data_IF_514681761474
#
_entry.id   IF_514681761474
#
_cell.length_a   1.000
_cell.length_b   1.000
_cell.length_c   1.000
_cell.angle_alpha   90.00
_cell.angle_beta   90.00
_cell.angle_gamma   90.00
#
_symmetry.space_group_name_H-M   'P 1'
#
loop_
_entity.id
_entity.type
_entity.pdbx_description
1 polymer ?
#
# COMPACT_ATOMS: atom_id res chain seq x y z
N UNK A 1 5.20 2.33 6.32
CA UNK A 1 5.35 2.03 4.90
C UNK A 1 4.38 2.49 3.60
N UNK A 2 5.19 2.91 3.11
CA UNK A 2 4.54 3.88 1.47
C UNK A 2 4.85 2.79 0.29
N UNK A 3 3.61 2.88 -0.24
CA UNK A 3 3.68 2.23 -2.10
C UNK A 3 4.33 2.94 -2.71
N UNK A 4 5.49 2.93 -3.22
CA UNK A 4 5.68 3.63 -3.96
C UNK A 4 5.63 2.94 -5.66
N UNK A 5 5.33 1.96 -5.81
CA UNK A 5 5.63 1.08 -6.95
C UNK A 5 3.97 0.63 -7.61
N UNK A 6 3.02 0.83 -7.45
CA UNK A 6 1.66 0.70 -7.74
C UNK A 6 1.27 2.26 -8.50
N UNK A 7 2.34 2.67 -9.69
CA UNK A 7 1.92 3.48 -10.45
C UNK A 7 2.16 4.80 -10.20
N UNK A 8 2.54 5.20 -8.82
CA UNK A 8 2.86 6.29 -8.30
C UNK A 8 3.60 6.50 -7.29
N UNK A 9 5.26 7.25 -7.96
CA UNK A 9 6.20 8.10 -7.14
C UNK A 9 6.04 9.29 -6.59
N UNK A 10 6.19 9.58 -5.60
CA UNK A 10 5.94 10.88 -4.90
C UNK A 10 7.15 11.58 -5.10
N UNK A 11 7.00 12.93 -5.02
CA UNK A 11 8.25 13.81 -5.29
C UNK A 11 9.27 13.68 -4.02
N UNK A 12 10.20 13.94 -3.80
CA UNK A 12 10.72 14.22 -2.91
C UNK A 12 10.37 15.62 -2.02
N UNK A 13 9.77 16.56 -2.08
CA UNK A 13 9.19 17.47 -1.16
C UNK A 13 7.90 16.59 -1.13
N UNK A 14 7.03 15.48 -1.52
CA UNK A 14 5.74 15.04 -0.66
C UNK A 14 6.26 13.90 0.28
N UNK A 15 7.58 13.15 -0.03
CA UNK A 15 8.65 11.90 0.57
C UNK A 15 9.09 12.99 2.34
N UNK A 16 9.19 13.90 2.16
CA UNK A 16 9.56 14.98 3.21
C UNK A 16 8.25 15.56 3.57
N UNK A 17 7.11 15.61 3.45
CA UNK A 17 5.86 16.20 3.95
C UNK A 17 5.79 14.88 4.77
N UNK A 18 5.40 13.53 4.65
CA UNK A 18 5.42 12.68 4.77
C UNK A 18 6.20 12.50 5.75
N UNK A 19 7.40 12.21 5.71
CA UNK A 19 8.42 12.14 7.18
C UNK A 19 7.97 12.97 8.37
N UNK A 20 7.70 14.28 8.06
CA UNK A 20 7.12 15.32 9.01
C UNK A 20 6.09 14.74 9.94
N UNK A 21 5.23 14.29 8.97
CA UNK A 21 3.73 13.34 9.81
C UNK A 21 3.83 12.55 10.15
N UNK A 22 5.06 11.33 9.70
CA UNK A 22 5.43 9.97 10.67
C UNK A 22 6.15 10.94 12.03
N UNK A 23 7.36 11.86 11.91
CA UNK A 23 7.64 12.21 13.40
C UNK A 23 6.89 12.83 14.00
N UNK A 24 5.72 13.82 14.14
CA UNK A 24 4.46 14.08 14.64
C UNK A 24 3.51 12.96 15.33
N UNK A 25 3.58 12.16 14.84
CA UNK A 25 2.81 11.16 14.85
C UNK A 25 3.68 9.56 16.22
N UNK A 26 5.16 10.10 16.24
CA UNK A 26 6.04 9.36 16.85
C UNK A 26 6.40 7.82 15.85
N UNK A 27 6.26 7.79 14.72
CA UNK A 27 7.15 6.97 13.56
C UNK A 27 8.17 6.65 14.06
N UNK A 28 8.79 5.75 14.19
CA UNK A 28 10.48 5.59 14.32
C UNK A 28 10.91 4.61 13.18
N UNK A 29 10.40 3.95 11.64
CA UNK A 29 10.57 3.52 10.95
C UNK A 29 9.63 4.04 9.60
N UNK A 30 10.39 4.41 8.47
CA UNK A 30 9.81 4.48 7.37
C UNK A 30 10.15 3.89 5.75
N UNK A 31 9.58 2.49 5.28
CA UNK A 31 9.23 2.11 4.34
C UNK A 31 9.39 2.35 3.22
N UNK A 32 9.62 2.61 1.65
CA UNK A 32 9.24 2.61 0.44
C UNK A 32 8.75 1.33 -0.04
N UNK A 33 7.71 0.98 -0.48
CA UNK A 33 7.33 -0.20 -0.96
C UNK A 33 8.11 -0.42 -2.39
N UNK A 34 8.83 -0.93 -3.06
CA UNK A 34 9.44 -1.27 -4.01
C UNK A 34 9.40 -2.61 -4.89
N UNK A 35 8.91 -2.22 -5.96
CA UNK A 35 8.64 -3.48 -6.90
C UNK A 35 9.77 -3.47 -8.12
N UNK A 36 9.90 -2.40 -8.91
CA UNK A 36 10.44 -1.38 -9.86
C UNK A 36 11.25 -0.04 -9.67
N UNK A 37 10.75 0.29 -9.01
CA UNK A 37 10.66 2.22 -8.91
C UNK A 37 11.79 2.42 -8.15
N UNK A 38 13.12 1.73 -8.27
CA UNK A 38 14.35 2.63 -8.06
C UNK A 38 15.33 2.64 -9.35
N UNK A 39 16.00 3.24 -9.89
CA UNK A 39 17.02 3.23 -10.63
C UNK A 39 17.91 2.62 -10.74
N UNK A 40 17.88 1.22 -11.30
CA UNK A 40 18.54 0.17 -11.03
C UNK A 40 19.96 0.29 -12.36
N UNK A 41 20.87 0.09 -12.44
CA UNK A 41 21.56 0.29 -13.23
C UNK A 41 21.64 -0.89 -14.18
N UNK A 42 21.51 -0.96 -15.80
CA UNK A 42 21.59 -1.73 -16.59
C UNK A 42 20.08 -2.76 -16.48
N UNK A 43 19.11 -1.73 -15.80
CA UNK A 43 17.90 -2.65 -16.18
C UNK A 43 16.65 -1.18 -16.25
N UNK A 44 17.41 -0.25 -16.84
CA UNK A 44 16.36 0.90 -17.50
C UNK A 44 15.15 0.27 -18.17
N UNK A 45 15.16 -0.40 -18.92
CA UNK A 45 14.05 -1.08 -19.59
C UNK A 45 12.64 -1.38 -18.69
N UNK A 46 13.14 -1.77 -17.69
CA UNK A 46 11.63 -2.09 -16.61
C UNK A 46 11.39 -0.66 -15.93
N UNK A 47 11.81 0.08 -15.70
CA UNK A 47 11.58 1.79 -14.65
C UNK A 47 11.96 2.88 -15.41
N UNK A 48 12.53 2.94 -16.32
CA UNK A 48 12.28 4.59 -17.29
C UNK A 48 11.01 4.96 -17.63
N UNK A 49 9.84 4.72 -17.93
CA UNK A 49 9.03 4.77 -17.39
C UNK A 49 8.20 5.00 -15.78
N UNK A 50 8.98 4.98 -15.10
CA UNK A 50 8.19 4.80 -13.85
C UNK A 50 8.44 6.36 -12.96
N UNK A 51 9.73 6.68 -13.65
CA UNK A 51 10.50 7.86 -12.66
C UNK A 51 10.69 7.41 -11.58
N UNK A 52 11.93 6.68 -11.60
CA UNK A 52 12.19 5.86 -10.17
C UNK A 52 12.91 6.70 -9.14
N UNK A 53 13.13 6.44 -8.24
CA UNK A 53 13.61 7.01 -7.32
C UNK A 53 15.16 6.65 -7.28
N UNK A 54 16.19 7.66 -7.15
CA UNK A 54 17.49 7.62 -7.61
C UNK A 54 18.25 7.11 -6.06
N UNK A 55 19.93 6.79 -6.16
CA UNK A 55 20.60 6.89 -5.07
C UNK A 55 20.79 7.86 -4.50
N UNK A 56 21.07 9.63 -5.15
CA UNK A 56 21.08 10.75 -4.40
C UNK A 56 19.55 10.90 -4.16
N UNK A 57 18.71 11.16 -4.20
CA UNK A 57 17.51 11.12 -3.47
C UNK A 57 17.40 10.15 -2.40
N UNK A 58 17.42 8.90 -2.74
CA UNK A 58 17.75 8.22 -1.05
C UNK A 58 18.28 8.86 0.00
N UNK A 59 19.65 8.77 -0.39
CA UNK A 59 20.85 10.17 0.47
C UNK A 59 20.05 10.96 1.24
N UNK A 60 19.36 11.85 -0.15
CA UNK A 60 18.99 13.06 1.07
C UNK A 60 17.69 12.71 1.53
N UNK A 61 16.85 11.48 1.36
CA UNK A 61 15.72 11.84 2.22
C UNK A 61 16.11 10.95 3.25
N UNK A 62 16.83 10.17 3.62
CA UNK A 62 17.75 9.34 4.92
C UNK A 62 18.08 10.56 5.76
N UNK A 63 18.84 11.21 5.29
CA UNK A 63 19.14 12.49 5.98
C UNK A 63 18.34 12.80 6.88
N UNK A 64 17.16 13.22 5.69
CA UNK A 64 16.02 14.12 6.29
C UNK A 64 15.38 13.14 7.53
N UNK A 65 15.32 11.82 7.17
CA UNK A 65 14.81 10.79 8.17
C UNK A 65 15.73 10.78 9.56
N UNK A 66 16.64 11.10 9.31
CA UNK A 66 17.56 10.49 10.35
C UNK A 66 17.68 12.10 11.54
N UNK A 67 17.33 13.57 10.46
CA UNK A 67 17.01 14.52 11.53
C UNK A 67 15.74 14.44 12.39
N UNK A 68 14.59 13.78 11.57
CA UNK A 68 13.40 13.57 11.75
C UNK A 68 13.55 12.12 13.23
N UNK A 69 14.77 11.66 13.43
CA UNK A 69 14.84 10.88 14.38
C UNK A 69 14.30 9.34 13.94
N UNK A 70 13.74 9.22 12.09
CA UNK A 70 13.17 8.20 11.69
C UNK A 70 14.10 7.32 10.53
N UNK A 71 13.94 6.06 10.95
CA UNK A 71 15.18 5.09 10.41
C UNK A 71 14.52 5.32 8.99
N UNK A 72 14.74 5.01 7.75
CA UNK A 72 14.73 4.60 6.63
C UNK A 72 15.15 3.45 5.79
N UNK A 73 14.42 2.25 5.96
CA UNK A 73 14.11 0.79 5.97
C UNK A 73 14.69 0.67 4.54
N UNK A 74 15.65 0.19 3.75
CA UNK A 74 15.03 -0.71 2.36
C UNK A 74 14.07 -1.45 2.40
N UNK A 75 13.33 -1.43 1.14
CA UNK A 75 12.23 -2.48 0.89
C UNK A 75 12.14 -2.46 -0.74
N UNK A 76 12.63 -4.02 -0.99
CA UNK A 76 12.43 -4.52 -2.48
C UNK A 76 11.55 -6.07 -2.47
N UNK A 77 10.61 -6.21 -3.17
CA UNK A 77 10.44 -7.59 -3.57
C UNK A 77 11.35 -8.13 -4.79
N UNK A 78 11.35 -9.52 -4.25
CA UNK A 78 12.51 -10.24 -4.40
C UNK A 78 11.55 -11.76 -5.21
N UNK A 79 10.63 -11.79 -4.95
CA UNK A 79 9.90 -13.43 -5.39
C UNK A 79 8.72 -13.15 -5.97
N UNK A 80 7.14 -12.93 -5.46
CA UNK A 80 6.26 -12.35 -5.80
C UNK A 80 6.15 -10.94 -6.28
N UNK A 81 5.53 -10.45 -6.51
CA UNK A 81 5.32 -9.02 -7.34
C UNK A 81 6.12 -8.66 -8.00
N UNK A 82 6.61 -9.33 -8.88
CA UNK A 82 7.68 -8.92 -10.14
C UNK A 82 7.08 -8.99 -11.43
N UNK A 83 5.93 -8.44 -11.54
CA UNK A 83 4.45 -8.20 -12.86
C UNK A 83 5.64 -7.40 -13.80
N UNK A 84 6.10 -5.87 -13.40
CA UNK A 84 7.27 -4.95 -13.96
C UNK A 84 8.29 -6.09 -15.11
N UNK A 85 8.97 -6.40 -13.73
CA UNK A 85 9.99 -7.49 -14.10
C UNK A 85 9.89 -8.21 -15.49
N UNK A 86 8.91 -9.05 -14.81
CA UNK A 86 8.37 -10.38 -15.73
C UNK A 86 7.96 -10.35 -16.85
N UNK A 87 6.79 -9.17 -17.31
CA UNK A 87 6.59 -8.90 -18.37
C UNK A 87 7.78 -8.32 -19.28
N UNK A 88 8.97 -7.70 -18.91
CA UNK A 88 9.81 -6.91 -19.90
C UNK A 88 10.48 -8.42 -20.62
N UNK A 89 10.35 -8.56 -21.88
CA UNK A 89 11.40 -9.82 -22.95
C UNK A 89 12.52 -10.33 -22.01
N UNK A 90 12.73 -9.01 -21.84
CA UNK A 90 14.60 -9.62 -20.91
C UNK A 90 14.73 -10.58 -19.87
N UNK A 91 13.60 -10.38 -18.90
CA UNK A 91 13.04 -11.05 -17.79
C UNK A 91 11.84 -12.38 -17.81
N UNK A 92 11.58 -12.29 -18.62
CA UNK A 92 10.46 -13.37 -19.08
C UNK A 92 10.88 -14.41 -18.76
N UNK A 93 11.82 -15.12 -18.81
CA UNK A 93 12.67 -16.03 -18.89
C UNK A 93 12.33 -16.97 -17.51
N UNK A 94 12.51 -15.33 -16.35
CA UNK A 94 12.71 -16.02 -15.09
C UNK A 94 11.82 -16.04 -14.54
N UNK A 95 10.18 -16.01 -15.13
CA UNK A 95 9.02 -16.44 -14.65
C UNK A 95 8.48 -17.93 -14.31
N UNK A 96 8.11 -18.19 -13.21
CA UNK A 96 7.28 -19.30 -12.74
C UNK A 96 6.53 -20.01 -14.09
N UNK A 97 5.61 -18.53 -14.23
CA UNK A 97 4.40 -19.17 -15.25
C UNK A 97 4.86 -17.64 -16.38
N UNK A 98 5.48 -18.32 -17.41
CA UNK A 98 5.83 -16.65 -18.34
C UNK A 98 4.54 -16.38 -19.16
N UNK A 99 3.65 -17.00 -19.28
CA UNK A 99 2.37 -16.57 -19.54
C UNK A 99 1.33 -15.75 -18.76
N UNK A 100 1.70 -15.93 -17.56
CA UNK A 100 0.73 -15.76 -16.41
C UNK A 100 -0.09 -17.22 -16.10
N UNK A 101 -1.32 -17.03 -15.66
CA UNK A 101 -2.36 -18.36 -15.28
C UNK A 101 -2.38 -18.39 -14.07
N UNK A 102 -1.60 -17.69 -12.82
CA UNK A 102 -1.87 -18.71 -11.74
C UNK A 102 -3.44 -18.22 -11.19
N UNK A 103 -3.60 -18.44 -10.54
CA UNK A 103 -5.25 -19.13 -9.71
C UNK A 103 -4.99 -18.47 -8.11
N UNK A 104 -5.36 -17.01 -8.02
CA UNK A 104 -5.67 -16.56 -6.86
C UNK A 104 -6.63 -17.33 -6.07
N UNK A 105 -5.83 -17.07 -4.18
CA UNK A 105 -6.84 -17.27 -3.70
C UNK A 105 -8.46 -17.06 -3.71
N UNK A 106 -8.64 -16.34 -4.19
CA UNK A 106 -9.86 -14.99 -4.16
C UNK A 106 -10.90 -15.77 -5.45
N UNK A 107 -10.22 -16.70 -6.38
CA UNK A 107 -10.98 -17.31 -7.50
C UNK A 107 -10.55 -16.06 -8.76
N UNK A 108 -9.91 -15.07 -9.14
CA UNK A 108 -9.25 -14.78 -10.25
C UNK A 108 -7.98 -15.00 -10.97
N UNK A 109 -7.98 -15.27 -12.30
CA UNK A 109 -6.71 -15.74 -12.68
C UNK A 109 -5.61 -14.31 -13.07
N UNK A 110 -4.49 -14.41 -12.18
CA UNK A 110 -3.38 -13.58 -12.86
C UNK A 110 -3.23 -13.71 -14.21
N UNK A 111 -3.11 -12.59 -15.18
CA UNK A 111 -3.41 -12.45 -16.49
C UNK A 111 -1.53 -12.39 -16.91
N UNK A 112 -1.13 -11.99 -15.99
CA UNK A 112 0.64 -11.83 -16.52
C UNK A 112 1.49 -12.78 -15.39
N UNK A 113 3.15 -12.46 -15.91
CA UNK A 113 3.84 -13.06 -15.03
C UNK A 113 4.00 -12.64 -13.58
N UNK A 114 3.75 -13.01 -12.31
CA UNK A 114 4.30 -12.53 -11.15
C UNK A 114 5.49 -12.72 -9.88
N UNK A 115 5.58 -14.19 -10.32
CA UNK A 115 6.43 -15.03 -9.32
C UNK A 115 8.12 -15.45 -10.29
N UNK A 116 8.84 -15.09 -9.80
CA UNK A 116 10.07 -15.69 -10.29
C UNK A 116 10.14 -17.32 -10.06
N UNK A 117 10.57 -17.90 -10.92
CA UNK A 117 11.15 -19.42 -10.89
C UNK A 117 12.17 -19.73 -9.87
N UNK A 118 11.51 -20.42 -8.77
CA UNK A 118 13.10 -20.99 -7.63
C UNK A 118 14.25 -21.62 -8.25
N UNK A 119 13.11 -22.44 -9.58
CA UNK A 119 14.64 -23.41 -9.71
C UNK A 119 15.40 -22.47 -11.33
N UNK A 120 15.11 -21.58 -11.74
CA UNK A 120 15.97 -20.90 -12.37
C UNK A 120 16.81 -20.00 -11.73
N UNK A 121 18.23 -20.79 -11.73
CA UNK A 121 19.38 -19.78 -11.34
C UNK A 121 19.29 -18.32 -11.65
N UNK A 122 18.61 -17.78 -12.82
CA UNK A 122 18.76 -16.50 -13.08
C UNK A 122 18.18 -15.81 -12.06
N UNK A 123 16.80 -16.19 -11.84
CA UNK A 123 15.96 -15.26 -10.51
C UNK A 123 16.54 -15.40 -9.22
N UNK A 124 17.60 -16.25 -8.57
CA UNK A 124 18.50 -15.34 -7.59
C UNK A 124 19.64 -14.34 -8.03
N UNK A 125 20.28 -15.00 -9.12
CA UNK A 125 21.48 -13.95 -9.52
C UNK A 125 21.33 -12.51 -9.73
N UNK A 126 19.52 -12.34 -10.49
CA UNK A 126 18.49 -11.28 -10.08
C UNK A 126 18.24 -10.37 -9.23
N UNK A 127 17.96 -10.92 -8.22
CA UNK A 127 17.56 -10.55 -6.64
C UNK A 127 19.11 -9.97 -6.37
N UNK A 128 19.92 -10.76 -5.92
CA UNK A 128 21.57 -10.47 -6.05
C UNK A 128 22.23 -9.29 -6.39
N UNK A 129 21.63 -8.82 -8.00
CA UNK A 129 21.84 -7.84 -8.35
C UNK A 129 20.78 -6.54 -7.79
N UNK A 130 19.85 -6.99 -7.93
CA UNK A 130 18.49 -5.66 -7.27
C UNK A 130 19.76 -5.19 -5.74
N UNK A 131 19.54 -6.21 -4.90
CA UNK A 131 19.59 -6.42 -3.45
C UNK A 131 21.44 -4.77 -3.28
N UNK A 132 22.40 -5.77 -4.32
CA UNK A 132 23.39 -5.21 -4.67
C UNK A 132 23.60 -3.68 -4.79
N UNK A 133 22.68 -3.42 -5.26
CA UNK A 133 22.16 -2.06 -5.87
C UNK A 133 21.63 -1.55 -5.26
N UNK A 134 20.84 -1.57 -4.41
CA UNK A 134 19.46 -1.13 -3.46
C UNK A 134 20.63 -0.94 -2.19
N UNK A 135 20.58 -1.94 -1.96
CA UNK A 135 21.14 -1.87 -0.01
C UNK A 135 22.72 -1.29 0.70
N UNK A 136 23.60 -0.92 -0.26
CA UNK A 136 24.58 0.19 -0.18
C UNK A 136 23.77 1.57 -0.16
N UNK A 137 23.13 2.03 -0.26
CA UNK A 137 22.04 3.37 -0.40
C UNK A 137 21.45 3.61 1.24
N UNK A 138 21.65 2.10 1.94
CA UNK A 138 20.45 2.87 3.31
C UNK A 138 22.17 2.44 4.45
N UNK A 139 21.70 3.24 5.52
CA UNK A 139 22.07 3.21 6.87
C UNK A 139 21.42 1.90 7.76
N UNK A 140 20.38 1.40 7.25
CA UNK A 140 19.46 0.90 8.28
C UNK A 140 19.84 -0.91 8.37
N UNK A 141 20.09 -1.39 9.15
CA UNK A 141 20.44 -2.39 9.66
C UNK A 141 19.20 -4.01 9.09
N UNK A 142 18.07 -3.12 8.76
CA UNK A 142 16.90 -4.14 8.33
C UNK A 142 16.71 -4.21 6.70
N UNK A 143 15.92 -5.01 6.45
CA UNK A 143 15.68 -5.18 5.01
C UNK A 143 14.38 -5.75 4.92
N UNK A 144 13.54 -5.27 3.90
CA UNK A 144 12.11 -6.03 3.68
C UNK A 144 12.44 -6.64 2.27
N UNK A 145 12.36 -7.73 2.09
CA UNK A 145 12.46 -8.81 1.30
C UNK A 145 11.01 -8.84 0.64
N UNK A 146 9.97 -8.48 0.64
CA UNK A 146 8.46 -9.56 0.13
C UNK A 146 8.47 -10.41 0.50
N UNK A 147 8.51 -11.37 -0.71
CA UNK A 147 7.84 -12.77 -0.90
C UNK A 147 6.83 -12.94 -0.57
N UNK A 148 6.09 -12.11 -0.11
CA UNK A 148 4.49 -12.27 -0.44
C UNK A 148 3.18 -12.70 -1.66
N UNK A 149 2.30 -13.05 -1.60
CA UNK A 149 1.51 -13.37 -3.01
C UNK A 149 2.56 -14.46 -3.73
N UNK A 150 2.96 -15.30 -3.39
CA UNK A 150 3.59 -15.98 -4.83
C UNK A 150 3.06 -17.45 -4.98
N UNK A 151 1.75 -16.94 -5.37
CA UNK A 151 0.72 -18.13 -5.90
C UNK A 151 1.04 -18.76 -6.94
N UNK A 152 2.13 -18.69 -8.01
CA UNK A 152 2.51 -20.05 -8.46
C UNK A 152 3.44 -20.87 -7.97
N UNK A 153 3.79 -21.21 -6.50
CA UNK A 153 4.44 -22.07 -5.94
C UNK A 153 3.12 -22.47 -4.83
N UNK A 154 3.54 -23.70 -5.64
CA UNK A 154 2.21 -24.62 -4.95
C UNK A 154 3.12 -25.55 -3.49
N UNK A 155 4.55 -25.88 -3.82
CA UNK A 155 5.13 -26.78 -2.95
C UNK A 155 5.63 -26.11 -1.79
N UNK A 156 5.22 -25.87 -0.96
CA UNK A 156 6.44 -25.19 0.47
C UNK A 156 7.69 -25.15 0.35
N UNK A 157 8.54 -26.58 0.43
CA UNK A 157 9.52 -26.67 0.07
C UNK A 157 10.23 -25.58 -1.02
N UNK A 158 9.70 -25.53 -2.13
CA UNK A 158 10.21 -24.50 -3.41
C UNK A 158 10.18 -23.30 -2.98
N UNK A 159 9.05 -22.72 -1.95
CA UNK A 159 8.90 -21.31 -1.03
C UNK A 159 10.35 -21.41 -0.26
N UNK A 160 10.09 -21.98 0.60
CA UNK A 160 11.31 -21.63 1.79
C UNK A 160 12.43 -21.96 1.19
N UNK A 161 12.73 -22.63 0.43
CA UNK A 161 13.98 -22.88 -0.22
C UNK A 161 14.97 -21.62 -1.21
N UNK A 162 13.61 -20.94 -1.72
CA UNK A 162 14.17 -19.84 -2.58
C UNK A 162 14.00 -18.70 -1.53
N UNK A 163 13.25 -18.39 -0.74
CA UNK A 163 13.38 -17.75 0.59
C UNK A 163 14.37 -17.32 1.54
N UNK A 164 14.86 -18.92 1.90
CA UNK A 164 16.41 -18.95 2.41
C UNK A 164 17.49 -18.29 0.99
N UNK A 165 17.27 -18.56 -0.24
CA UNK A 165 18.30 -17.78 -0.48
C UNK A 165 18.28 -16.48 -0.71
N UNK A 166 17.23 -15.83 -0.97
CA UNK A 166 16.58 -14.30 -0.44
C UNK A 166 17.58 -14.06 0.76
N UNK A 167 17.42 -14.28 1.62
CA UNK A 167 17.93 -14.93 3.15
C UNK A 167 19.46 -14.11 2.99
N UNK A 168 19.99 -15.08 2.51
CA UNK A 168 21.46 -15.11 2.59
C UNK A 168 22.00 -14.13 1.32
N UNK A 169 21.26 -13.58 0.61
CA UNK A 169 21.30 -12.86 -0.48
C UNK A 169 21.31 -10.81 0.44
N UNK A 170 20.60 -10.67 1.10
CA UNK A 170 20.26 -9.66 1.97
C UNK A 170 21.56 -9.81 2.77
N UNK A 171 21.51 -11.01 3.71
CA UNK A 171 22.56 -11.04 5.25
C UNK A 171 24.31 -11.14 4.28
N UNK A 172 24.49 -11.00 3.37
CA UNK A 172 25.85 -10.96 2.79
C UNK A 172 26.09 -9.27 2.72
N UNK A 173 24.71 -8.02 2.57
CA UNK A 173 25.47 -7.27 2.76
C UNK A 173 25.02 -6.58 4.00
N UNK A 174 25.06 -7.25 4.78
CA UNK A 174 25.10 -7.38 6.70
C UNK A 174 23.76 -6.49 7.10
N UNK A 175 22.67 -6.97 6.41
CA UNK A 175 21.47 -6.45 6.79
C UNK A 175 20.17 -7.63 7.49
N UNK A 176 19.21 -7.50 8.55
CA UNK A 176 18.74 -8.21 8.65
C UNK A 176 17.34 -8.27 8.03
N UNK A 177 16.61 -9.58 7.48
CA UNK A 177 15.79 -9.30 6.36
C UNK A 177 14.89 -9.80 7.48
N UNK A 178 13.63 -8.97 6.53
CA UNK A 178 11.77 -9.03 6.96
C UNK A 178 11.42 -9.34 5.46
N UNK A 179 10.23 -10.47 5.90
CA UNK A 179 9.40 -10.63 5.27
C UNK A 179 8.15 -11.02 5.42
N UNK A 180 7.27 -11.17 4.01
CA UNK A 180 5.60 -11.12 4.37
C UNK A 180 5.42 -12.20 4.67
N UNK A 181 4.51 -12.37 6.05
CA UNK A 181 4.35 -13.76 6.49
C UNK A 181 2.94 -14.73 5.98
N UNK A 182 2.54 -14.37 4.85
CA UNK A 182 1.31 -14.79 4.54
C UNK A 182 1.56 -16.23 4.13
N UNK A 183 2.62 -16.39 3.23
CA UNK A 183 2.80 -17.93 2.64
C UNK A 183 3.07 -18.79 3.93
N UNK A 184 4.23 -18.38 4.54
CA UNK A 184 4.51 -19.38 5.66
C UNK A 184 3.01 -19.68 7.20
N UNK A 185 2.53 -18.91 6.75
CA UNK A 185 0.80 -18.83 7.62
C UNK A 185 0.31 -20.25 7.17
N UNK A 186 0.53 -20.12 5.94
CA UNK A 186 -0.65 -21.09 5.39
C UNK A 186 -0.08 -23.09 5.35
N UNK A 187 1.77 -22.63 6.04
CA UNK A 187 2.37 -23.71 6.32
C UNK A 187 3.01 -23.52 7.44
N UNK A 188 2.49 -23.63 8.70
CA UNK A 188 3.00 -23.29 9.71
C UNK A 188 4.24 -24.43 10.20
N UNK A 189 3.78 -25.73 10.15
CA UNK A 189 5.00 -26.51 10.73
C UNK A 189 6.57 -25.93 10.01
N UNK A 190 6.74 -25.41 8.68
CA UNK A 190 7.90 -24.49 8.16
C UNK A 190 8.41 -23.55 9.15
N UNK A 191 7.47 -23.34 9.60
CA UNK A 191 7.64 -21.96 10.27
C UNK A 191 9.08 -21.79 11.54
N UNK A 192 9.10 -22.64 11.94
CA UNK A 192 10.14 -23.50 12.83
C UNK A 192 11.16 -23.74 12.19
N UNK A 193 11.59 -23.69 10.98
CA UNK A 193 12.47 -24.29 10.17
C UNK A 193 13.50 -22.59 9.87
N UNK A 194 12.38 -21.68 9.83
CA UNK A 194 13.19 -20.18 9.78
C UNK A 194 14.04 -19.84 10.34
N UNK A 195 15.46 -19.27 10.04
CA UNK A 195 16.35 -18.76 10.86
C UNK A 195 15.69 -18.09 11.58
N UNK A 196 15.73 -17.64 13.26
CA UNK A 196 15.34 -17.11 14.13
C UNK A 196 16.17 -15.23 14.21
N UNK A 197 16.57 -14.98 13.40
CA UNK A 197 16.74 -13.41 13.00
C UNK A 197 16.20 -12.75 11.91
N UNK A 198 15.35 -13.88 11.41
CA UNK A 198 14.00 -13.34 10.44
C UNK A 198 13.13 -12.40 11.20
N UNK A 199 12.52 -11.54 10.44
CA UNK A 199 11.58 -10.75 11.25
C UNK A 199 10.44 -11.29 10.29
N UNK A 200 9.33 -11.75 10.50
CA UNK A 200 7.95 -11.85 9.44
C UNK A 200 6.90 -10.72 9.75
N UNK A 201 6.47 -10.35 8.69
CA UNK A 201 5.93 -9.29 8.66
C UNK A 201 3.89 -9.78 8.70
N UNK A 202 3.26 -9.72 9.59
CA UNK A 202 2.04 -10.52 10.04
C UNK A 202 0.59 -9.36 9.42
N UNK A 203 0.60 -9.67 8.27
CA UNK A 203 -0.36 -8.51 7.49
C UNK A 203 -1.81 -8.65 6.93
N UNK A 204 -2.91 -7.96 7.30
CA UNK A 204 -4.23 -8.10 6.84
C UNK A 204 -4.79 -6.69 6.96
N UNK A 205 -6.36 -6.54 6.52
CA UNK A 205 -6.45 -5.61 6.42
C UNK A 205 -8.32 -4.75 6.57
N UNK A 206 -8.48 -6.01 6.96
CA UNK A 206 -10.06 -5.82 7.18
C UNK A 206 -10.08 -5.93 8.85
N UNK A 207 -11.26 -5.02 9.18
CA UNK A 207 -11.44 -5.03 10.75
C UNK A 207 -11.44 -6.23 11.31
N UNK A 208 -11.81 -7.28 11.15
CA UNK A 208 -11.79 -8.81 11.72
C UNK A 208 -10.69 -9.62 11.48
N UNK A 209 -9.74 -9.04 10.44
CA UNK A 209 -8.31 -9.85 10.39
C UNK A 209 -7.86 -11.09 11.75
N UNK A 210 -7.84 -11.90 11.02
CA UNK A 210 -7.37 -13.00 12.23
C UNK A 210 -6.06 -12.90 13.11
N UNK A 211 -5.42 -11.20 13.16
CA UNK A 211 -3.81 -11.29 14.04
C UNK A 211 -4.12 -11.82 14.94
N UNK A 212 -3.99 -12.17 16.20
CA UNK A 212 -4.29 -12.89 17.65
C UNK A 212 -3.94 -13.97 17.12
N UNK A 213 -4.47 -14.91 16.17
CA UNK A 213 -3.83 -16.10 16.28
C UNK A 213 -2.70 -16.22 15.28
N UNK A 214 -3.03 -15.41 14.51
CA UNK A 214 -1.35 -15.61 13.36
C UNK A 214 0.17 -15.26 14.41
N UNK A 215 -0.14 -13.87 14.91
CA UNK A 215 0.85 -13.56 16.02
C UNK A 215 1.14 -14.55 16.77
N UNK A 216 -0.10 -15.72 17.26
CA UNK A 216 0.57 -16.67 18.55
C UNK A 216 1.30 -17.74 17.63
N UNK A 217 1.36 -17.58 16.05
CA UNK A 217 1.94 -18.74 15.64
C UNK A 217 3.30 -18.40 15.39
N UNK A 218 3.73 -16.97 15.03
CA UNK A 218 4.96 -16.86 14.89
C UNK A 218 5.27 -16.44 16.21
N UNK A 219 5.23 -16.29 17.52
CA UNK A 219 5.25 -16.24 18.87
C UNK A 219 5.33 -17.43 19.33
N UNK A 220 4.88 -18.43 19.02
CA UNK A 220 5.47 -20.38 19.48
C UNK A 220 6.19 -21.04 18.41
N UNK A 221 6.63 -20.42 17.31
CA UNK A 221 7.85 -20.81 16.49
C UNK A 221 9.01 -20.58 17.15
N UNK A 222 8.83 -19.01 18.00
CA UNK A 222 10.10 -18.29 18.63
C UNK A 222 11.06 -17.20 17.48
N UNK A 223 10.07 -16.92 16.34
CA UNK A 223 10.07 -15.66 15.40
C UNK A 223 9.79 -14.47 15.36
N UNK A 224 10.42 -13.74 15.61
CA UNK A 224 10.30 -12.32 15.56
C UNK A 224 9.38 -11.73 14.75
N UNK A 225 8.66 -10.94 15.11
CA UNK A 225 7.60 -10.76 13.84
C UNK A 225 7.20 -9.09 14.26
N UNK A 226 5.92 -8.52 13.56
CA UNK A 226 5.37 -7.11 13.53
C UNK A 226 4.05 -7.59 13.21
N UNK A 227 3.26 -6.77 13.11
CA UNK A 227 1.69 -6.66 12.95
C UNK A 227 1.68 -5.38 11.83
N UNK A 228 1.16 -5.75 11.13
CA UNK A 228 1.03 -4.78 9.62
C UNK A 228 -0.32 -4.62 9.18
N UNK A 229 -0.93 -3.55 10.20
CA UNK A 229 -1.88 -3.01 9.29
C UNK A 229 -2.20 -1.99 8.08
N UNK A 230 -3.54 -1.66 7.99
CA UNK A 230 -3.25 -0.55 6.64
C UNK A 230 -4.01 0.64 6.97
N UNK A 231 -3.65 1.58 6.24
CA UNK A 231 -4.58 2.77 6.07
C UNK A 231 -5.79 2.69 5.52
N UNK A 232 -6.56 1.81 4.72
CA UNK A 232 -7.73 1.14 3.89
C UNK A 232 -7.96 2.54 3.36
N UNK A 233 -7.26 3.43 2.53
CA UNK A 233 -7.34 4.12 1.46
C UNK A 233 -7.23 3.38 0.68
N UNK A 234 -6.79 2.79 -0.24
CA UNK A 234 -6.64 2.39 -1.64
C UNK A 234 -8.11 1.40 -1.94
N UNK A 235 -8.04 1.27 -3.06
CA UNK A 235 -9.42 0.89 -3.55
C UNK A 235 -10.88 1.76 -2.86
N UNK A 236 -10.94 2.90 -2.54
CA UNK A 236 -12.07 3.14 -1.57
C UNK A 236 -12.58 4.30 -2.02
N UNK A 237 -11.94 5.37 -2.89
CA UNK A 237 -12.01 6.61 -3.35
C UNK A 237 -12.16 7.59 -2.11
N UNK A 238 -12.26 7.35 -0.96
CA UNK A 238 -13.06 8.32 0.16
C UNK A 238 -11.90 7.75 1.57
N UNK A 239 -11.58 6.32 1.00
CA UNK A 239 -11.23 5.85 2.52
C UNK A 239 -12.19 4.63 3.55
N UNK A 240 -11.85 3.31 4.16
CA UNK A 240 -12.91 2.80 4.65
C UNK A 240 -12.39 3.21 6.49
N UNK A 241 -12.86 4.63 6.74
CA UNK A 241 -12.35 4.78 8.02
C UNK A 241 -12.65 3.78 9.21
N UNK A 242 -14.11 3.26 9.32
CA UNK A 242 -14.69 2.35 10.33
C UNK A 242 -13.78 1.11 10.26
N UNK A 243 -13.53 0.28 9.03
CA UNK A 243 -13.02 -0.64 8.80
C UNK A 243 -11.13 -0.61 9.27
N UNK A 244 -10.67 0.83 8.88
CA UNK A 244 -9.20 1.16 9.46
C UNK A 244 -9.07 1.21 10.84
N UNK A 245 -10.23 2.07 11.46
CA UNK A 245 -10.20 1.94 13.10
C UNK A 245 -9.89 0.50 13.39
N UNK A 246 -10.69 -0.25 12.94
CA UNK A 246 -11.01 -1.59 13.85
C UNK A 246 -9.55 -2.58 13.55
N UNK A 247 -9.44 -2.39 12.20
CA UNK A 247 -7.78 -2.85 11.97
C UNK A 247 -6.57 -2.33 12.53
N UNK A 248 -7.03 -0.94 12.79
CA UNK A 248 -5.41 -0.68 13.62
C UNK A 248 -5.53 -1.41 14.60
N UNK A 249 -6.51 -1.52 15.67
CA UNK A 249 -7.03 -1.46 16.87
C UNK A 249 -6.84 -3.09 17.34
N UNK A 250 -6.73 -3.96 16.04
CA UNK A 250 -6.79 -5.31 16.40
C UNK A 250 -5.87 -5.56 16.52
N UNK A 251 -4.56 -5.29 15.20
CA UNK A 251 -3.04 -5.12 15.29
C UNK A 251 -2.45 -4.80 16.23
N UNK A 252 -2.88 -3.47 17.20
CA UNK A 252 -2.33 -3.08 17.86
C UNK A 252 -2.66 -4.59 19.08
N UNK A 253 -3.82 -4.49 19.43
CA UNK A 253 -4.39 -6.04 20.40
C UNK A 253 -3.41 -6.76 20.72
N UNK A 254 -3.67 -7.42 19.23
CA UNK A 254 -2.27 -8.43 19.01
C UNK A 254 -1.00 -8.63 19.26
N UNK A 255 -0.57 -7.46 18.41
CA UNK A 255 0.87 -7.13 18.43
C UNK A 255 1.29 -6.82 20.14
N UNK A 256 0.90 -6.29 20.73
CA UNK A 256 1.32 -6.15 22.31
C UNK A 256 1.14 -7.49 22.94
N UNK A 257 -0.29 -8.27 22.94
CA UNK A 257 -0.30 -9.27 23.84
C UNK A 257 0.48 -10.84 23.20
N UNK A 258 0.88 -10.86 22.09
CA UNK A 258 1.93 -11.70 21.59
C UNK A 258 3.22 -11.41 21.70
N UNK A 259 3.53 -10.24 21.71
CA UNK A 259 5.27 -9.20 21.82
C UNK A 259 5.44 -9.00 20.66
N UNK A 260 4.88 -8.36 19.54
CA UNK A 260 5.50 -7.91 18.25
C UNK A 260 6.66 -6.83 18.79
N UNK A 261 7.30 -7.15 17.73
CA UNK A 261 8.72 -6.17 17.63
C UNK A 261 8.25 -4.83 17.05
N UNK A 262 7.30 -5.11 16.54
CA UNK A 262 7.09 -3.39 15.50
C UNK A 262 5.50 -3.66 15.30
N UNK A 263 5.00 -2.68 14.90
CA UNK A 263 3.82 -1.91 14.31
C UNK A 263 4.32 -1.28 13.02
N UNK A 264 3.48 -2.04 11.42
CA UNK A 264 4.15 -1.24 10.79
C UNK A 264 2.65 -0.91 9.83
N UNK A 265 2.18 0.41 10.03
CA UNK A 265 1.44 0.65 9.42
C UNK A 265 1.22 0.85 7.55
N UNK A 266 0.77 -0.01 6.87
CA UNK A 266 0.71 0.65 5.24
C UNK A 266 -0.56 1.20 4.83
N UNK A 267 0.54 1.80 3.88
CA UNK A 267 -0.25 2.35 3.10
C UNK A 267 -0.19 2.08 1.07
N UNK A 268 -1.11 1.35 0.53
CA UNK A 268 -1.26 0.93 -0.82
C UNK A 268 -1.76 1.19 -1.66
N UNK A 269 -1.04 1.25 -3.06
CA UNK A 269 -1.41 2.08 -4.27
C UNK A 269 -2.17 1.28 -5.06
N UNK A 270 -2.69 -0.07 -4.52
CA UNK A 270 -3.56 -0.97 -5.68
C UNK A 270 -4.69 -0.54 -6.70
N UNK A 271 -4.36 -1.01 -7.89
CA UNK A 271 -4.96 -0.52 -9.09
C UNK A 271 -5.21 0.84 -9.37
N UNK A 272 -4.01 1.58 -9.70
CA UNK A 272 -3.78 2.75 -10.15
C UNK A 272 -3.41 3.76 -9.16
N UNK A 273 -3.64 4.11 -7.86
CA UNK A 273 -2.97 4.89 -7.18
C UNK A 273 -4.22 5.65 -6.92
N UNK A 274 -5.42 5.40 -6.94
CA UNK A 274 -6.64 6.66 -7.30
C UNK A 274 -6.62 7.37 -6.38
N UNK A 275 -6.42 7.06 -4.92
CA UNK A 275 -6.73 7.68 -3.68
C UNK A 275 -5.54 9.05 -4.02
N UNK A 276 -5.49 10.08 -3.26
CA UNK A 276 -4.67 10.62 -3.12
C UNK A 276 -4.58 11.03 -1.16
N UNK A 277 -3.63 11.38 -1.05
CA UNK A 277 -2.45 11.60 0.27
C UNK A 277 -3.53 11.76 1.39
N UNK A 278 -4.55 12.47 1.49
CA UNK A 278 -5.63 13.26 2.33
C UNK A 278 -6.28 12.09 2.56
N UNK A 279 -6.60 10.95 1.63
CA UNK A 279 -7.11 9.31 2.26
C UNK A 279 -6.87 8.71 3.44
N UNK A 280 -5.26 8.62 2.86
CA UNK A 280 -4.61 7.88 4.01
C UNK A 280 -4.18 8.77 4.91
N UNK A 281 -4.11 9.93 5.72
CA UNK A 281 -4.07 10.66 6.87
C UNK A 281 -4.82 10.30 7.86
N UNK A 282 -6.54 9.78 8.13
CA UNK A 282 -6.61 9.15 8.95
C UNK A 282 -6.35 7.92 9.48
N UNK A 283 -5.32 6.93 8.63
CA UNK A 283 -4.80 5.93 8.81
C UNK A 283 -3.24 6.03 9.57
N UNK A 284 -2.25 7.30 9.45
CA UNK A 284 -1.29 7.43 9.63
C UNK A 284 -1.71 8.51 10.70
N UNK A 285 -2.40 8.87 11.22
CA UNK A 285 -2.61 9.84 12.59
C UNK A 285 -3.27 9.07 13.29
N UNK A 286 -4.02 7.90 13.17
CA UNK A 286 -4.71 7.25 14.31
C UNK A 286 -3.36 5.42 14.56
N UNK A 287 -2.90 5.57 13.54
CA UNK A 287 -2.36 4.07 13.48
C UNK A 287 -0.89 4.63 14.85
N UNK A 288 -0.05 5.80 14.89
CA UNK A 288 0.84 6.17 15.68
C UNK A 288 0.03 6.45 16.87
N UNK A 289 -0.86 6.81 16.76
CA UNK A 289 -1.69 7.47 18.25
C UNK A 289 -1.72 6.05 18.90
N UNK A 290 -2.33 4.67 18.62
CA UNK A 290 -2.36 3.38 18.93
C UNK A 290 -1.02 3.01 19.39
N UNK A 291 0.11 2.97 18.37
CA UNK A 291 1.45 2.19 18.70
C UNK A 291 1.78 3.24 20.25
N UNK A 292 1.66 4.68 20.31
CA UNK A 292 2.12 5.31 21.55
C UNK A 292 1.19 4.71 22.70
N UNK A 293 -0.49 4.88 22.54
CA UNK A 293 -1.03 5.20 23.43
C UNK A 293 -2.48 3.49 23.85
N UNK A 294 -1.90 2.63 22.81
CA UNK A 294 -2.57 1.99 23.21
C UNK A 294 -4.10 1.74 22.62
N UNK A 295 -5.04 0.99 23.40
CA UNK A 295 -6.25 1.14 23.34
C UNK A 295 -7.01 2.35 23.69
N UNK A 296 -6.44 3.49 23.97
CA UNK A 296 -6.64 4.85 24.64
C UNK A 296 -7.19 5.58 23.62
N UNK A 297 -6.56 4.95 22.56
CA UNK A 297 -6.06 5.92 20.47
C UNK A 297 -7.92 5.76 20.79
N UNK A 298 -8.17 4.63 20.49
CA UNK A 298 -9.97 4.87 20.52
C UNK A 298 -10.60 6.19 20.77
N UNK A 299 -9.84 7.06 21.42
CA UNK A 299 -10.96 7.70 22.45
C UNK A 299 -10.13 8.88 22.05
N UNK A 300 -9.41 8.90 20.79
CA UNK A 300 -8.78 10.62 19.93
C UNK A 300 -9.84 11.02 19.34
N UNK A 301 -10.20 12.03 19.48
CA UNK A 301 -10.72 13.31 18.54
C UNK A 301 -9.97 13.48 16.87
N UNK A 302 -10.46 12.62 16.39
CA UNK A 302 -9.81 12.48 14.82
C UNK A 302 -9.74 13.51 13.85
N UNK A 303 -11.23 13.95 14.60
CA UNK A 303 -11.33 15.63 13.42
C UNK A 303 -10.23 16.43 13.95
N UNK A 304 -10.26 16.67 15.34
CA UNK A 304 -9.27 17.79 15.26
C UNK A 304 -7.90 17.43 15.32
N UNK A 305 -7.74 16.83 15.42
CA UNK A 305 -6.09 15.87 14.87
C UNK A 305 -5.70 16.39 13.41
N UNK A 306 -6.75 15.86 12.47
CA UNK A 306 -6.86 16.20 11.05
C UNK A 306 -6.92 17.84 10.37
N UNK A 307 -8.10 18.28 11.54
CA UNK A 307 -7.78 19.87 11.39
C UNK A 307 -6.32 20.62 11.36
N UNK A 308 -5.71 19.66 12.89
CA UNK A 308 -4.60 20.26 12.85
C UNK A 308 -3.58 20.07 11.87
N UNK A 309 -3.40 18.93 11.22
CA UNK A 309 -2.68 18.53 9.96
C UNK A 309 -2.84 19.16 8.89
N UNK A 310 -4.01 19.67 8.50
CA UNK A 310 -4.19 20.23 7.48
C UNK A 310 -3.94 21.67 6.96
N UNK A 311 -4.32 22.22 8.46
CA UNK A 311 -4.20 24.20 8.69
C UNK A 311 -5.42 23.99 8.45
N UNK A 312 -6.53 23.52 8.70
CA UNK A 312 -7.72 24.28 8.07
C UNK A 312 -9.20 22.94 8.35
N UNK A 313 -9.70 23.57 8.75
CA UNK A 313 -11.04 22.96 9.24
C UNK A 313 -12.06 21.56 7.89
N UNK A 314 -10.87 20.64 7.72
CA UNK A 314 -11.04 20.04 6.70
C UNK A 314 -11.41 18.46 7.21
N UNK A 315 -10.90 18.28 8.48
CA UNK A 315 -11.32 16.76 8.79
C UNK A 315 -12.49 16.25 9.12
N UNK A 316 -13.56 17.32 9.48
CA UNK A 316 -15.03 16.59 9.31
C UNK A 316 -15.54 15.95 8.06
N UNK A 317 -15.38 16.95 7.07
CA UNK A 317 -15.56 16.33 5.51
C UNK A 317 -14.53 15.50 4.93
N UNK A 318 -13.25 15.50 5.47
CA UNK A 318 -12.31 13.99 5.10
C UNK A 318 -13.24 12.74 5.71
N UNK A 319 -13.85 12.82 6.91
CA UNK A 319 -14.09 11.52 7.65
C UNK A 319 -15.46 11.44 7.21
N UNK A 320 -16.00 12.21 6.71
CA UNK A 320 -17.65 12.22 6.16
C UNK A 320 -17.23 11.42 5.05
N UNK A 321 -16.90 11.52 4.03
CA UNK A 321 -16.59 10.87 2.82
C UNK A 321 -15.63 9.30 3.26
N UNK A 322 -14.49 8.86 3.94
CA UNK A 322 -14.76 7.70 4.53
C UNK A 322 -15.73 6.97 5.03
N UNK A 323 -16.87 7.77 4.93
CA UNK A 323 -17.88 6.73 5.74
C UNK A 323 -19.06 6.18 4.94
N UNK A 324 -18.86 7.21 3.47
CA UNK A 324 -19.52 6.40 2.49
C UNK A 324 -19.64 5.41 1.88
N UNK A 325 -18.44 4.33 2.25
CA UNK A 325 -18.42 2.67 1.76
C UNK A 325 -19.64 2.20 2.40
N UNK A 326 -20.22 2.77 3.70
CA UNK A 326 -21.18 1.65 4.30
C UNK A 326 -22.34 1.95 3.92
N UNK A 327 -22.63 2.85 2.96
CA UNK A 327 -23.66 2.56 2.68
C UNK A 327 -24.57 1.91 1.78
N UNK A 328 -25.94 1.41 1.92
CA UNK A 328 -26.30 -0.07 1.16
C UNK A 328 -25.68 -1.03 1.92
N UNK A 329 -25.21 -1.27 2.85
CA UNK A 329 -24.60 -2.95 3.52
C UNK A 329 -23.57 -3.30 2.35
N UNK A 330 -22.68 -2.50 1.54
CA UNK A 330 -22.42 -3.47 0.32
C UNK A 330 -20.74 -3.30 0.84
N UNK A 331 -20.34 -4.20 1.91
CA UNK A 331 -19.10 -4.21 2.10
C UNK A 331 -18.39 -5.56 1.49
N UNK A 332 -16.64 -4.75 0.66
CA UNK A 332 -16.15 -5.65 0.00
C UNK A 332 -14.89 -5.65 0.72
N UNK A 333 -13.87 -6.57 1.13
CA UNK A 333 -12.97 -7.03 1.54
C UNK A 333 -11.83 -6.48 0.53
N UNK A 334 -10.48 -5.35 1.17
CA UNK A 334 -9.88 -4.67 0.71
C UNK A 334 -10.32 -4.17 -0.73
N UNK A 335 -11.66 -3.08 -0.37
CA UNK A 335 -12.21 -1.96 -1.52
C UNK A 335 -13.31 -1.87 -1.07
N UNK A 336 -14.00 -0.41 -1.59
CA UNK A 336 -14.99 -0.35 -1.87
C UNK A 336 -16.07 -0.47 -2.59
N UNK A 337 -17.10 -0.70 -2.73
CA UNK A 337 -18.12 -0.92 -3.66
C UNK A 337 -18.11 0.37 -4.77
N UNK A 338 -18.56 0.83 -4.56
CA UNK A 338 -17.90 2.29 -5.34
C UNK A 338 -16.78 2.46 -5.72
N UNK A 339 -15.72 2.22 -6.26
CA UNK A 339 -14.47 2.04 -6.60
C UNK A 339 -14.33 0.85 -7.46
N UNK A 340 -15.24 -0.32 -7.30
CA UNK A 340 -15.72 -1.20 -8.27
C UNK A 340 -16.68 -0.84 -8.97
N UNK A 341 -17.75 -0.07 -8.53
CA UNK A 341 -18.22 1.04 -9.50
C UNK A 341 -17.60 1.54 -10.75
N UNK A 342 -16.51 2.41 -10.05
CA UNK A 342 -16.09 3.43 -11.39
C UNK A 342 -15.04 2.55 -11.63
N UNK A 343 -13.98 1.89 -11.55
CA UNK A 343 -13.24 0.65 -11.90
C UNK A 343 -13.33 0.01 -12.82
N UNK A 344 -14.49 -1.19 -12.89
CA UNK A 344 -14.96 -1.96 -13.65
C UNK A 344 -15.40 -2.08 -15.32
N UNK A 345 -15.37 -2.88 -16.07
CA UNK A 345 -15.46 -2.86 -16.72
C UNK A 345 -17.27 -2.73 -16.99
N UNK A 346 -17.89 -2.15 -18.45
CA UNK A 346 -18.76 -2.37 -18.35
C UNK A 346 -19.76 -3.52 -18.16
N UNK A 347 -20.62 -3.40 -17.55
CA UNK A 347 -21.72 -4.64 -17.15
C UNK A 347 -21.44 -5.34 -15.96
N UNK A 348 -20.58 -4.55 -15.00
CA UNK A 348 -20.55 -4.66 -13.57
C UNK A 348 -22.13 -4.82 -12.67
N UNK A 349 -21.98 -5.75 -12.16
CA UNK A 349 -23.27 -5.71 -11.38
C UNK A 349 -23.13 -5.22 -10.11
N UNK A 350 -23.38 -4.45 -9.33
CA UNK A 350 -23.52 -3.40 -8.51
C UNK A 350 -23.70 -4.35 -7.44
N UNK A 351 -23.87 -4.27 -5.90
CA UNK A 351 -24.69 -4.64 -4.93
C UNK A 351 -25.76 -3.92 -4.42
N UNK A 352 -26.79 -5.26 -4.32
CA UNK A 352 -28.38 -4.68 -4.23
C UNK A 352 -28.37 -3.57 -3.57
N UNK A 353 -27.67 -3.67 -2.44
CA UNK A 353 -27.91 -2.59 -1.40
C UNK A 353 -27.66 -1.42 -1.97
N UNK A 354 -26.80 -1.21 -3.02
CA UNK A 354 -26.51 0.30 -3.81
C UNK A 354 -27.74 0.50 -4.54
N UNK A 355 -29.07 0.75 -4.22
CA UNK A 355 -30.18 1.50 -5.06
C UNK A 355 -29.74 2.30 -5.78
N UNK A 356 -30.60 3.36 -6.68
CA UNK A 356 -30.26 4.20 -7.72
C UNK A 356 -30.45 5.47 -6.07
N UNK A 357 -31.40 5.62 -5.65
CA UNK A 357 -31.95 6.36 -4.32
C UNK A 357 -30.34 6.21 -3.37
N UNK A 358 -30.17 5.57 -2.85
CA UNK A 358 -28.72 5.51 -2.01
C UNK A 358 -27.31 6.36 -2.91
N UNK A 359 -27.59 5.65 -4.35
CA UNK A 359 -26.18 6.32 -4.87
C UNK A 359 -26.77 8.00 -5.10
N UNK A 360 -27.99 8.60 -5.07
CA UNK A 360 -27.97 9.98 -5.10
C UNK A 360 -27.89 10.21 -3.46
N UNK A 361 -28.33 9.57 -2.49
CA UNK A 361 -27.88 10.07 -1.02
C UNK A 361 -26.15 9.99 -0.98
N UNK A 362 -25.45 9.60 -1.83
CA UNK A 362 -23.94 9.53 -1.73
C UNK A 362 -23.53 10.71 -2.57
N UNK A 363 -23.76 10.73 -3.71
CA UNK A 363 -23.76 11.76 -4.28
C UNK A 363 -23.85 13.17 -3.90
N UNK A 364 -25.28 13.38 -3.30
CA UNK A 364 -25.36 14.53 -3.05
C UNK A 364 -24.93 14.74 -1.46
N UNK A 365 -24.46 13.56 -0.38
CA UNK A 365 -23.48 14.74 0.35
C UNK A 365 -21.95 14.42 -0.02
N UNK A 366 -21.53 13.62 -1.15
CA UNK A 366 -20.26 14.42 -1.69
C UNK A 366 -19.67 15.97 -2.67
N UNK A 367 -21.28 16.24 -2.78
CA UNK A 367 -21.65 17.08 -3.49
C UNK A 367 -21.51 18.00 -2.58
N UNK A 368 -22.27 18.02 -1.08
CA UNK A 368 -22.36 19.20 -0.58
C UNK A 368 -20.82 19.08 0.62
N UNK A 369 -20.04 18.00 0.08
CA UNK A 369 -18.58 18.29 0.69
C UNK A 369 -17.85 19.33 0.11
N UNK A 370 -18.03 18.99 -1.23
CA UNK A 370 -17.32 19.62 -2.28
C UNK A 370 -17.43 20.92 -2.35
N UNK A 371 -18.47 21.29 -1.76
CA UNK A 371 -19.06 22.92 -2.39
C UNK A 371 -18.58 23.60 -0.87
N UNK A 372 -18.41 23.08 0.52
CA UNK A 372 -18.24 23.32 1.47
C UNK A 372 -16.51 23.89 1.42
N UNK A 373 -15.52 22.41 0.61
CA UNK A 373 -14.20 22.08 1.00
C UNK A 373 -14.12 23.42 -0.60
N UNK A 374 -14.53 23.44 -1.07
CA UNK A 374 -13.52 24.54 -2.88
C UNK A 374 -13.35 25.76 -1.95
N UNK A 375 -13.64 26.54 -1.30
CA UNK A 375 -12.80 28.14 -0.49
C UNK A 375 -12.04 27.84 -0.31
N UNK A 376 -11.47 26.38 0.50
CA UNK A 376 -9.92 26.61 0.86
C UNK A 376 -9.22 26.07 -0.41
N UNK A 377 -9.62 25.57 -1.47
CA UNK A 377 -8.94 24.98 -2.58
C UNK A 377 -7.42 26.28 -2.92
N UNK A 378 -7.97 27.01 -3.22
CA UNK A 378 -6.67 28.17 -3.98
C UNK A 378 -5.54 27.96 -2.97
N UNK A 379 -5.72 27.69 -1.79
CA UNK A 379 -4.69 27.69 -1.23
C UNK A 379 -3.84 26.88 -0.02
N UNK A 380 -4.97 25.38 -0.46
CA UNK A 380 -4.30 24.40 0.41
C UNK A 380 -4.81 22.92 -0.32
N UNK A 381 -3.85 22.30 -0.40
CA UNK A 381 -3.09 21.41 -1.62
C UNK A 381 -4.76 20.21 -0.89
N UNK A 382 -4.45 19.84 0.79
CA UNK A 382 -4.97 19.08 1.03
C UNK A 382 -6.88 19.32 1.03
N UNK A 383 -7.41 20.56 0.55
CA UNK A 383 -8.66 21.40 0.34
C UNK A 383 -9.23 20.38 -1.61
N UNK A 384 -7.72 20.86 -2.15
CA UNK A 384 -7.61 20.23 -3.50
C UNK A 384 -8.32 18.65 -3.29
N UNK A 385 -7.17 17.85 -2.51
CA UNK A 385 -7.49 16.45 -2.20
C UNK A 385 -8.52 15.89 -2.12
N UNK A 386 -9.02 16.44 -0.66
CA UNK A 386 -10.66 15.95 -0.81
C UNK A 386 -11.57 16.59 -1.26
N UNK A 387 -11.90 17.80 -2.84
CA UNK A 387 -12.38 17.78 -3.05
C UNK A 387 -12.73 16.82 -4.63
N UNK A 388 -11.27 16.63 -5.01
CA UNK A 388 -11.15 15.52 -5.93
C UNK A 388 -11.50 14.00 -5.56
N UNK A 389 -11.34 13.60 -4.47
CA UNK A 389 -12.34 12.78 -3.61
C UNK A 389 -13.71 12.87 -3.61
N UNK A 390 -14.21 13.43 -3.31
CA UNK A 390 -15.70 13.69 -3.27
C UNK A 390 -16.19 13.94 -4.95
N UNK A 391 -15.27 14.20 -5.80
CA UNK A 391 -15.76 14.16 -7.59
C UNK A 391 -15.76 12.65 -7.75
N UNK A 392 -14.40 12.35 -7.56
CA UNK A 392 -14.53 10.44 -7.52
C UNK A 392 -15.94 9.41 -7.60
N UNK A 393 -16.18 10.08 -5.95
CA UNK A 393 -17.50 9.30 -5.36
C UNK A 393 -18.48 9.69 -6.33
N UNK A 394 -19.10 11.05 -6.69
CA UNK A 394 -19.86 11.62 -7.65
C UNK A 394 -19.66 10.76 -8.76
N UNK A 395 -18.85 10.60 -9.51
CA UNK A 395 -18.72 9.97 -10.70
C UNK A 395 -19.23 8.53 -10.52
N UNK A 396 -18.61 7.45 -9.36
CA UNK A 396 -18.80 6.96 -9.40
C UNK A 396 -20.61 6.23 -9.28
N UNK A 397 -21.10 7.41 -8.56
CA UNK A 397 -22.21 7.58 -8.74
C UNK A 397 -23.04 7.38 -9.90
N UNK A 398 -22.46 8.35 -10.74
CA UNK A 398 -23.30 9.10 -11.93
C UNK A 398 -22.14 8.25 -13.75
N UNK A 399 -21.63 7.01 -12.68
CA UNK A 399 -20.89 6.25 -14.15
C UNK A 399 -20.59 6.08 -15.31
N UNK A 400 -22.14 6.86 -15.88
CA UNK A 400 -22.71 6.48 -17.07
C UNK A 400 -22.57 8.17 -18.00
N UNK A 401 -22.59 8.92 -16.96
CA UNK A 401 -22.46 10.29 -17.52
C UNK A 401 -20.27 10.41 -18.36
N UNK A 402 -20.55 10.40 -19.37
CA UNK A 402 -19.19 10.52 -20.14
C UNK A 402 -18.83 12.26 -19.75
N UNK A 403 -19.32 13.19 -19.39
CA UNK A 403 -18.75 14.39 -19.15
C UNK A 403 -17.65 14.74 -17.83
N UNK A 404 -18.71 13.59 -17.17
CA UNK A 404 -17.88 13.70 -15.53
C UNK A 404 -16.45 12.88 -15.74
N UNK A 405 -16.85 11.95 -16.36
CA UNK A 405 -15.62 10.85 -16.62
C UNK A 405 -14.74 11.25 -17.21
N UNK A 406 -14.74 12.34 -17.96
CA UNK A 406 -13.29 13.37 -19.24
C UNK A 406 -13.03 14.21 -18.16
N UNK A 407 -13.96 15.48 -17.44
CA UNK A 407 -13.71 16.30 -16.40
C UNK A 407 -12.68 14.92 -15.65
N UNK A 408 -12.65 14.50 -14.99
CA UNK A 408 -12.30 13.38 -13.69
C UNK A 408 -11.11 13.01 -14.26
N UNK A 409 -10.88 12.58 -15.94
CA UNK A 409 -9.49 12.43 -15.62
C UNK A 409 -8.51 13.65 -16.13
N UNK A 410 -9.02 14.63 -16.32
CA UNK A 410 -8.29 15.64 -16.56
C UNK A 410 -7.85 16.55 -15.18
N UNK A 411 -8.62 16.05 -13.86
CA UNK A 411 -8.75 16.52 -12.59
C UNK A 411 -7.31 15.35 -11.87
N UNK A 412 -7.67 14.20 -11.78
CA UNK A 412 -6.64 13.13 -12.07
C UNK A 412 -5.35 13.57 -12.16
N UNK A 413 -4.97 14.47 -13.64
CA UNK A 413 -3.58 14.61 -13.55
C UNK A 413 -3.14 15.83 -12.78
N UNK A 414 -4.06 16.87 -13.09
CA UNK A 414 -3.97 17.75 -11.98
C UNK A 414 -3.57 17.36 -10.41
N UNK A 415 -4.21 16.53 -10.21
CA UNK A 415 -3.77 16.00 -8.57
C UNK A 415 -2.96 15.05 -8.11
N UNK A 416 -2.67 14.56 -9.55
CA UNK A 416 -1.44 13.74 -9.39
C UNK A 416 -0.01 14.07 -9.23
N UNK A 417 0.10 15.20 -10.21
CA UNK A 417 1.13 16.28 -9.56
C UNK A 417 1.53 17.69 -8.72
N UNK A 418 0.47 17.33 -7.77
CA UNK A 418 0.25 17.91 -6.30
C UNK A 418 1.60 17.21 -5.80
N UNK A 419 1.53 15.95 -5.56
CA UNK A 419 2.47 14.81 -4.90
C UNK A 419 3.26 14.20 -5.59
N UNK A 420 2.77 13.80 -6.68
CA UNK A 420 3.75 12.60 -7.28
C UNK A 420 4.88 13.08 -8.67
N UNK A 421 5.69 12.21 -8.89
CA UNK A 421 5.99 12.52 -10.26
C UNK A 421 5.23 12.19 -11.92
N UNK A 422 5.47 12.52 -13.32
CA UNK A 422 5.14 12.11 -13.99
C UNK A 422 4.81 10.39 -14.04
N UNK A 423 5.69 10.19 -14.18
CA UNK A 423 5.74 8.46 -14.38
C UNK A 423 4.81 7.64 -13.46
N UNK A 424 3.76 6.40 -14.43
CA UNK A 424 2.65 5.39 -13.87
C UNK A 424 1.82 6.21 -13.90
N UNK A 425 1.20 7.90 -14.31
CA UNK A 425 0.42 8.73 -14.08
C UNK A 425 -0.58 7.97 -15.48
N UNK A 426 -0.16 7.32 -16.60
CA UNK A 426 -0.75 7.41 -17.71
C UNK A 426 -1.21 5.66 -17.05
N UNK A 427 -0.66 5.00 -16.80
CA UNK A 427 -0.86 3.69 -16.46
C UNK A 427 -1.86 3.66 -15.46
N UNK A 428 -2.05 4.68 -14.53
CA UNK A 428 -2.97 4.89 -13.69
C UNK A 428 -3.86 5.31 -14.46
N UNK A 429 -4.69 6.32 -15.09
CA UNK A 429 -5.51 6.18 -16.44
C UNK A 429 -5.98 5.45 -17.28
N UNK A 430 -5.10 4.84 -17.46
CA UNK A 430 -5.65 3.65 -17.69
C UNK A 430 -6.34 2.53 -17.41
N UNK A 431 -6.35 2.15 -15.70
CA UNK A 431 -7.53 1.77 -15.01
C UNK A 431 -8.45 2.34 -15.39
N UNK A 432 -8.69 3.68 -15.71
CA UNK A 432 -10.26 3.44 -15.78
C UNK A 432 -11.09 3.28 -17.04
N UNK A 433 -12.14 2.35 -17.35
CA UNK A 433 -12.65 2.36 -18.30
C UNK A 433 -12.33 2.93 -19.46
N UNK A 434 -12.37 2.83 -20.86
CA UNK A 434 -12.90 3.52 -21.80
C UNK A 434 -14.08 3.36 -22.32
N UNK A 435 -14.95 4.29 -22.70
CA UNK A 435 -16.31 4.16 -23.25
C UNK A 435 -15.89 4.09 -24.83
#
# INVERSE_FOLDING_TARGET
MLDVSRDRVPTLRTLRLIVDLLARYRYTQFQLYTEHTFAYAGHESVWEEADPVTPAEIAKLQAYCAFQGIELVPNQNTFGHMERWLTNPKYNGLAKFPKGGAMTPWGTVKKFPTTLDPKNPGSIALVEDLLGQLLPNFESKLVNIGCDETFEIADPEEYVGFLLKVVEAAKRHGKRPMFWGDIILKHPESIARLPKDLIALDWGYEGNHPFAKEAAAFKEAGLDFYVCPGTSSWRSLGGRIENMRENLAAAEDAGRRFGAKGYLVTDWGDEGHWQPLAASLPGIVLGGTFAMQGAKAANMDLERELNAVMDAPLGGYLMKLGTLYLRGGALKANCSELFNILHEPHGYSRHPGLTDAILDEISGIAAGVRVAVERYADRNDWAKEIVYMANLIDCACHRRDEGRLRALRDEHGRIWRLRSREGGRVDSLMKLPRF
#
